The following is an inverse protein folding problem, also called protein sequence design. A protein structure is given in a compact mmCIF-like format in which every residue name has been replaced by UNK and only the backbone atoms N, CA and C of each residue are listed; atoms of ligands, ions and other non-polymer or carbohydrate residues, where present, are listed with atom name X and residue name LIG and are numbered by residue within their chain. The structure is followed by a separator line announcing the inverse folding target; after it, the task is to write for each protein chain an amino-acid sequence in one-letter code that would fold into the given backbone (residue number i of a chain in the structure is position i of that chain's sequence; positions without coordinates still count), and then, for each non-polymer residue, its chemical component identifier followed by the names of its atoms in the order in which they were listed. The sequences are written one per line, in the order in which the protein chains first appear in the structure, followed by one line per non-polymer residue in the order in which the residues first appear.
data_IF_333466473173
#
_entry.id   IF_333466473173
#
_cell.length_a   1.000
_cell.length_b   1.000
_cell.length_c   1.000
_cell.angle_alpha   90.00
_cell.angle_beta   90.00
_cell.angle_gamma   90.00
#
_symmetry.space_group_name_H-M   'P 1'
#
loop_
_entity.id
_entity.type
_entity.pdbx_description
1 polymer ?
#
# COMPACT_ATOMS: atom_id res chain seq x y z
N UNK A 1 7.18 -38.26 17.82
CA UNK A 1 6.85 -38.03 16.59
C UNK A 1 5.76 -37.55 15.74
N UNK A 2 4.64 -36.77 16.80
CA UNK A 2 3.68 -36.03 16.00
C UNK A 2 3.90 -34.47 16.35
N UNK A 3 5.35 -33.89 16.19
CA UNK A 3 5.38 -32.82 16.75
C UNK A 3 5.86 -32.21 15.80
N UNK A 4 6.05 -32.07 14.54
CA UNK A 4 6.20 -31.51 13.55
C UNK A 4 4.44 -30.83 12.84
N UNK A 5 3.39 -32.04 12.68
CA UNK A 5 2.25 -31.69 12.56
C UNK A 5 1.64 -30.53 13.89
N UNK A 6 1.61 -31.10 15.04
CA UNK A 6 1.53 -29.96 16.17
C UNK A 6 2.37 -28.75 16.06
N UNK A 7 3.35 -28.42 15.54
CA UNK A 7 4.28 -27.33 15.14
C UNK A 7 3.76 -26.51 14.20
N UNK A 8 3.05 -26.85 13.06
CA UNK A 8 2.57 -26.40 12.21
C UNK A 8 1.38 -25.85 12.64
N UNK A 9 0.18 -26.87 13.25
CA UNK A 9 -0.50 -25.99 13.62
C UNK A 9 -0.79 -24.64 14.64
N UNK A 10 0.14 -24.76 15.39
CA UNK A 10 0.32 -23.91 16.54
C UNK A 10 0.95 -23.02 15.80
N UNK A 11 1.76 -22.93 14.78
CA UNK A 11 2.18 -21.57 14.10
C UNK A 11 0.60 -20.94 12.99
N UNK A 12 0.49 -21.80 12.47
CA UNK A 12 -0.61 -21.56 11.95
C UNK A 12 -2.08 -20.80 12.95
N UNK A 13 -2.23 -21.63 14.14
CA UNK A 13 -3.02 -20.63 15.09
C UNK A 13 -3.07 -19.30 15.27
N UNK A 14 -1.21 -19.31 15.71
CA UNK A 14 -0.55 -18.40 16.63
C UNK A 14 -0.58 -16.88 15.08
N UNK A 15 -0.37 -17.38 14.11
CA UNK A 15 -0.88 -16.37 12.51
C UNK A 15 -2.10 -16.22 12.49
N UNK A 16 -3.05 -16.42 12.92
CA UNK A 16 -4.70 -16.66 12.93
C UNK A 16 -4.78 -15.67 13.71
N UNK A 17 -4.24 -15.76 15.07
CA UNK A 17 -4.82 -15.01 16.24
C UNK A 17 -3.90 -13.54 15.53
N UNK A 18 -2.57 -13.41 15.52
CA UNK A 18 -1.92 -12.29 15.04
C UNK A 18 -2.64 -11.61 14.00
N UNK A 19 -3.01 -11.95 13.01
CA UNK A 19 -3.95 -11.48 11.91
C UNK A 19 -5.30 -10.93 12.29
N UNK A 20 -5.94 -11.68 13.46
CA UNK A 20 -7.13 -11.29 13.91
C UNK A 20 -7.44 -9.94 14.63
N UNK A 21 -5.99 -9.78 15.65
CA UNK A 21 -6.12 -9.05 16.08
C UNK A 21 -5.32 -7.45 15.65
N UNK A 22 -4.45 -7.94 14.38
CA UNK A 22 -4.34 -6.51 13.52
C UNK A 22 -5.55 -6.30 13.15
N UNK A 23 -6.26 -7.03 12.13
CA UNK A 23 -7.22 -6.44 11.94
C UNK A 23 -8.06 -5.79 12.89
N UNK A 24 -8.23 -6.11 14.19
CA UNK A 24 -9.20 -5.28 14.98
C UNK A 24 -8.58 -4.16 15.29
N UNK A 25 -7.64 -3.89 15.61
CA UNK A 25 -6.64 -2.95 15.42
C UNK A 25 -6.82 -1.68 14.01
N UNK A 26 -7.15 -2.03 12.78
CA UNK A 26 -7.06 -1.50 11.84
C UNK A 26 -8.55 -0.81 11.80
N UNK A 27 -9.61 -1.79 12.07
CA UNK A 27 -10.91 -1.38 11.99
C UNK A 27 -11.23 -0.50 13.08
N UNK A 28 -10.64 -0.84 14.35
CA UNK A 28 -10.36 0.56 15.53
C UNK A 28 -10.31 1.92 15.09
N UNK A 29 -8.90 2.07 14.17
CA UNK A 29 -8.42 2.75 13.73
C UNK A 29 -9.12 3.96 12.47
N UNK A 30 -9.71 2.92 11.07
CA UNK A 30 -10.73 3.99 10.64
C UNK A 30 -11.83 3.99 11.29
N UNK A 31 -12.15 3.31 11.90
CA UNK A 31 -13.72 3.63 12.81
C UNK A 31 -13.66 4.93 13.31
N UNK A 32 -12.80 5.38 14.43
CA UNK A 32 -12.41 6.38 14.71
C UNK A 32 -11.96 7.48 14.16
N UNK A 33 -11.01 7.44 13.21
CA UNK A 33 -9.80 8.24 12.50
C UNK A 33 -10.26 8.49 11.34
N UNK A 34 -11.04 7.49 11.04
CA UNK A 34 -11.63 7.88 9.26
C UNK A 34 -10.23 7.29 8.59
N UNK A 35 -10.05 7.58 7.06
CA UNK A 35 -9.16 7.44 6.14
C UNK A 35 -7.89 7.37 6.60
N UNK A 36 -7.74 9.09 7.33
CA UNK A 36 -6.30 9.43 7.39
C UNK A 36 -6.24 8.46 9.03
N UNK A 37 -6.95 7.89 10.08
CA UNK A 37 -6.37 7.21 10.90
C UNK A 37 -5.85 6.11 10.15
N UNK A 38 -6.41 5.58 9.13
CA UNK A 38 -6.13 4.00 9.13
C UNK A 38 -4.81 3.83 7.89
N UNK A 39 -4.80 5.06 7.39
CA UNK A 39 -3.24 5.18 6.70
C UNK A 39 -2.20 5.24 7.71
N UNK A 40 -2.33 6.29 8.62
CA UNK A 40 -1.19 6.07 9.38
C UNK A 40 -0.92 5.06 10.30
N UNK A 41 -2.02 3.94 10.88
CA UNK A 41 -1.81 3.03 11.47
C UNK A 41 -0.81 1.96 10.24
N UNK A 42 -1.53 1.99 8.97
CA UNK A 42 -0.89 1.18 8.10
C UNK A 42 0.45 1.62 7.84
N UNK A 43 0.66 2.60 7.65
CA UNK A 43 2.08 3.29 7.68
C UNK A 43 3.65 3.02 8.95
N UNK A 44 2.70 2.81 9.65
CA UNK A 44 3.35 2.22 10.73
C UNK A 44 4.22 0.71 10.95
N UNK A 45 2.96 0.02 10.00
CA UNK A 45 3.58 -0.90 10.31
C UNK A 45 4.72 -1.26 8.64
N UNK A 46 5.01 -0.52 8.32
CA UNK A 46 6.21 -0.28 7.17
C UNK A 46 6.95 0.46 8.07
N UNK A 47 8.49 0.73 7.13
CA UNK A 47 9.26 1.11 7.13
C UNK A 47 9.06 2.60 6.05
N UNK A 48 8.59 2.44 4.88
CA UNK A 48 8.18 3.54 4.33
C UNK A 48 7.74 4.91 4.80
N UNK A 49 8.31 6.22 4.82
CA UNK A 49 8.03 7.55 4.99
C UNK A 49 6.76 8.24 4.32
N UNK A 50 5.82 7.45 3.17
CA UNK A 50 4.44 8.11 3.13
C UNK A 50 3.95 6.96 2.43
N UNK A 51 2.29 7.07 3.21
CA UNK A 51 0.89 5.90 2.41
C UNK A 51 0.25 7.33 1.73
N UNK A 52 -0.63 6.33 0.99
CA UNK A 52 -1.18 7.22 0.02
C UNK A 52 -2.35 6.61 -0.78
N UNK A 53 -3.36 7.49 -1.04
CA UNK A 53 -4.54 7.04 -1.80
C UNK A 53 -4.71 7.43 -2.78
N UNK A 54 -4.91 7.50 -4.28
CA UNK A 54 -4.61 7.83 -5.38
C UNK A 54 -6.04 7.52 -5.93
N UNK A 55 -7.05 8.28 -6.99
CA UNK A 55 -7.95 8.04 -7.35
C UNK A 55 -7.75 8.40 -9.11
N UNK A 56 -8.04 7.37 -9.50
CA UNK A 56 -8.36 7.73 -11.48
C UNK A 56 -9.47 8.39 -11.55
N UNK A 57 -8.74 9.35 -12.57
CA UNK A 57 -9.83 10.31 -13.45
C UNK A 57 -9.67 10.65 -14.55
N UNK A 58 -9.94 9.65 -15.40
CA UNK A 58 -8.93 9.70 -16.84
C UNK A 58 -7.69 9.41 -16.81
N UNK A 59 -6.91 9.93 -17.59
CA UNK A 59 -5.50 9.53 -17.62
C UNK A 59 -5.18 10.69 -16.58
N UNK A 60 -5.59 10.90 -15.38
CA UNK A 60 -5.06 11.62 -14.30
C UNK A 60 -5.40 10.55 -12.88
N UNK A 61 -4.67 10.92 -11.85
CA UNK A 61 -4.26 10.53 -10.71
C UNK A 61 -4.50 11.56 -9.75
N UNK A 62 -5.60 11.60 -9.12
CA UNK A 62 -6.05 12.75 -7.70
C UNK A 62 -5.41 12.19 -6.85
N UNK A 63 -4.25 12.81 -5.99
CA UNK A 63 -4.46 12.31 -4.56
C UNK A 63 -5.46 12.57 -3.47
N UNK A 64 -6.21 11.66 -2.97
CA UNK A 64 -7.26 11.83 -1.95
C UNK A 64 -6.75 12.42 -0.98
N UNK A 65 -5.76 11.06 -0.28
CA UNK A 65 -5.09 10.84 1.34
C UNK A 65 -3.29 10.89 0.84
N UNK A 66 -3.02 11.65 1.60
CA UNK A 66 -0.95 11.71 2.01
C UNK A 66 -0.84 11.45 2.91
N UNK A 67 -0.08 10.55 3.91
CA UNK A 67 0.33 10.83 5.20
C UNK A 67 1.72 10.84 5.01
N UNK A 68 2.56 11.52 5.92
CA UNK A 68 3.78 11.79 5.87
C UNK A 68 4.33 11.58 7.41
N UNK A 69 5.16 10.62 7.21
CA UNK A 69 5.52 10.02 8.29
C UNK A 69 6.10 11.48 9.24
N UNK A 70 7.17 12.15 8.40
CA UNK A 70 7.84 13.53 8.80
C UNK A 70 7.09 14.59 9.11
N UNK A 71 5.82 14.91 8.76
CA UNK A 71 4.67 15.70 8.25
C UNK A 71 5.16 17.01 8.02
N UNK A 72 5.46 16.81 6.96
CA UNK A 72 6.38 18.08 5.59
C UNK A 72 5.39 18.51 4.79
N UNK A 73 5.24 19.84 3.97
CA UNK A 73 4.68 20.07 3.02
C UNK A 73 4.55 19.06 1.70
N UNK A 74 3.38 18.34 1.22
CA UNK A 74 3.14 17.42 0.18
C UNK A 74 2.52 17.91 -0.85
N UNK A 75 2.02 18.92 -0.90
CA UNK A 75 1.02 19.59 -2.58
C UNK A 75 2.07 19.10 -3.60
N UNK A 76 3.12 18.36 -3.82
CA UNK A 76 3.85 17.97 -5.04
C UNK A 76 2.97 17.06 -5.66
N UNK A 77 2.57 16.22 -4.71
CA UNK A 77 1.80 14.88 -4.82
C UNK A 77 0.20 15.23 -5.46
N UNK A 78 0.15 15.99 -5.12
CA UNK A 78 -1.84 16.63 -5.47
C UNK A 78 -2.15 15.95 -6.46
N UNK A 79 -1.59 16.14 -8.31
CA UNK A 79 -1.55 15.73 -9.14
C UNK A 79 -0.82 14.67 -9.72
N UNK A 80 -0.45 13.90 -10.50
CA UNK A 80 0.31 13.50 -11.03
C UNK A 80 -0.57 12.73 -12.45
N UNK A 81 0.00 12.81 -13.61
CA UNK A 81 -0.01 11.94 -14.81
C UNK A 81 -0.11 10.49 -14.60
N UNK A 82 -1.09 9.50 -15.09
CA UNK A 82 -0.49 8.59 -14.93
C UNK A 82 0.89 7.79 -15.55
N UNK A 83 1.04 8.54 -16.42
CA UNK A 83 1.81 8.06 -17.38
C UNK A 83 3.47 8.42 -16.81
N UNK A 84 3.50 9.39 -15.53
CA UNK A 84 4.82 9.95 -15.07
C UNK A 84 4.54 8.98 -13.52
N UNK A 85 3.72 8.19 -13.25
CA UNK A 85 3.68 7.70 -12.12
C UNK A 85 4.18 6.00 -12.08
N UNK A 86 4.61 5.62 -11.13
CA UNK A 86 4.22 4.13 -10.73
C UNK A 86 3.35 3.54 -10.69
N UNK A 87 2.11 4.10 -10.79
CA UNK A 87 1.12 3.34 -10.48
C UNK A 87 0.41 2.71 -11.60
N UNK A 88 0.82 3.23 -13.03
CA UNK A 88 0.81 2.96 -14.33
C UNK A 88 0.96 1.22 -14.52
N UNK A 89 1.90 0.91 -13.06
CA UNK A 89 2.65 -0.41 -13.13
C UNK A 89 1.60 -1.51 -12.73
N UNK A 90 1.32 -0.69 -11.49
CA UNK A 90 0.05 -1.45 -10.66
C UNK A 90 -1.07 -1.92 -11.26
N UNK A 91 -1.95 -0.42 -12.09
CA UNK A 91 -2.92 -0.96 -13.51
C UNK A 91 -2.73 -2.08 -14.01
N UNK A 92 -1.12 -2.04 -14.45
CA UNK A 92 -0.94 -3.04 -15.87
C UNK A 92 -1.13 -4.50 -15.23
N UNK A 93 -0.09 -4.77 -13.92
CA UNK A 93 0.19 -6.23 -13.56
C UNK A 93 -0.27 -6.43 -12.05
N UNK A 94 -1.94 -5.50 -11.69
CA UNK A 94 -2.31 -5.57 -10.60
C UNK A 94 -1.57 -5.82 -9.23
N UNK A 95 -0.69 -4.63 -9.02
CA UNK A 95 0.29 -4.71 -8.56
C UNK A 95 1.79 -4.39 -8.76
N UNK A 96 2.56 -3.53 -7.60
CA UNK A 96 3.88 -3.35 -8.25
C UNK A 96 4.65 -2.78 -6.98
N UNK A 97 5.62 -3.25 -7.19
CA UNK A 97 6.65 -3.13 -6.08
C UNK A 97 8.23 -2.97 -6.67
N UNK A 98 8.86 -2.11 -5.72
CA UNK A 98 10.00 -1.86 -6.29
C UNK A 98 11.00 -1.39 -4.94
N UNK A 99 12.40 -2.16 -4.15
CA UNK A 99 12.55 -2.17 -3.20
C UNK A 99 13.86 -0.61 -3.45
N UNK A 100 14.22 -0.62 -4.65
CA UNK A 100 15.11 0.60 -5.17
C UNK A 100 15.04 0.51 -6.53
N UNK A 101 14.66 1.54 -6.94
CA UNK A 101 14.00 2.10 -8.18
C UNK A 101 15.41 2.16 -9.37
N UNK A 102 16.28 2.78 -8.43
CA UNK A 102 17.27 2.99 -9.48
C UNK A 102 18.17 1.70 -9.71
N UNK A 103 17.95 0.65 -8.90
CA UNK A 103 18.67 -0.44 -9.61
C UNK A 103 17.47 -1.21 -10.38
N UNK A 104 16.35 -0.91 -10.45
CA UNK A 104 15.44 -2.01 -11.12
C UNK A 104 15.50 -1.64 -12.87
N UNK A 105 15.34 -2.56 -13.09
CA UNK A 105 16.20 -2.17 -14.88
C UNK A 105 14.46 -2.14 -15.55
N UNK A 106 13.26 -2.80 -14.77
CA UNK A 106 12.06 -2.55 -15.29
C UNK A 106 11.78 -1.10 -15.48
N UNK A 107 12.06 -0.10 -14.73
CA UNK A 107 12.21 1.41 -14.50
C UNK A 107 12.83 2.44 -15.10
N UNK A 108 13.32 1.61 -15.99
CA UNK A 108 14.49 2.00 -17.61
C UNK A 108 14.05 3.59 -17.95
N UNK A 109 14.57 4.14 -18.14
CA UNK A 109 13.80 5.65 -18.83
C UNK A 109 12.51 6.33 -18.12
N UNK A 110 12.09 5.71 -16.68
CA UNK A 110 11.30 6.17 -16.22
C UNK A 110 11.18 7.37 -15.33
N UNK A 111 10.54 8.80 -15.16
CA UNK A 111 11.01 10.37 -14.52
C UNK A 111 11.55 10.31 -13.14
N UNK A 112 10.87 8.75 -12.22
CA UNK A 112 11.46 8.72 -11.19
C UNK A 112 12.14 8.17 -10.59
N UNK A 113 12.17 7.13 -11.82
CA UNK A 113 13.79 6.09 -10.70
C UNK A 113 14.83 6.91 -10.80
N UNK A 114 15.72 6.40 -9.43
CA UNK A 114 16.42 6.75 -8.98
C UNK A 114 15.92 8.11 -7.92
N UNK A 115 14.84 8.99 -7.70
CA UNK A 115 14.18 9.57 -7.49
C UNK A 115 13.26 9.17 -5.99
N UNK A 116 11.87 8.37 -6.70
CA UNK A 116 11.62 7.79 -5.50
C UNK A 116 11.75 6.16 -5.93
N UNK A 117 12.49 6.04 -4.51
CA UNK A 117 13.62 5.38 -4.61
C UNK A 117 12.68 3.21 -4.04
N UNK A 118 12.16 3.80 -3.42
CA UNK A 118 10.71 2.54 -3.50
C UNK A 118 9.54 2.69 -3.53
N UNK A 119 8.85 1.85 -3.89
CA UNK A 119 7.11 2.03 -3.92
C UNK A 119 6.86 0.40 -3.63
N UNK A 120 5.92 0.36 -2.80
CA UNK A 120 4.26 -0.56 -3.40
C UNK A 120 3.23 -0.26 -3.40
N UNK A 121 2.70 -0.45 -4.80
CA UNK A 121 1.22 -0.19 -4.93
C UNK A 121 0.47 -1.38 -5.22
N UNK A 122 -0.98 -1.02 -4.93
CA UNK A 122 -2.09 -2.10 -5.30
C UNK A 122 -2.97 -1.63 -5.52
N UNK A 123 -4.20 -2.36 -6.63
CA UNK A 123 -5.48 -1.39 -6.75
C UNK A 123 -6.47 -1.73 -5.77
N UNK A 124 -7.03 -0.38 -5.42
CA UNK A 124 -8.38 -0.73 -5.02
C UNK A 124 -9.28 -1.09 -5.98
N UNK A 125 -10.15 -2.08 -5.58
CA UNK A 125 -11.17 -2.46 -6.65
C UNK A 125 -11.77 -3.07 -6.00
N UNK A 126 -13.14 -3.51 -6.28
CA UNK A 126 -13.92 -4.07 -5.78
C UNK A 126 -14.53 -5.56 -6.74
N UNK A 127 -14.29 -4.94 -7.87
CA UNK A 127 -15.19 -5.67 -9.00
C UNK A 127 -13.75 -5.89 -9.84
N UNK A 128 -13.48 -7.08 -10.93
CA UNK A 128 -12.47 -7.36 -11.75
C UNK A 128 -12.72 -5.81 -12.87
N UNK A 129 -11.69 -4.96 -13.67
CA UNK A 129 -12.50 -4.22 -14.21
C UNK A 129 -12.56 -3.00 -14.09
N UNK A 130 -12.82 -2.97 -12.27
CA UNK A 130 -13.59 -1.52 -11.83
C UNK A 130 -12.84 -1.18 -11.02
N UNK A 131 -12.10 0.07 -11.20
CA UNK A 131 -10.63 0.46 -10.35
C UNK A 131 -10.82 2.13 -10.14
N UNK A 132 -10.76 2.02 -8.62
CA UNK A 132 -11.77 3.10 -7.82
C UNK A 132 -10.15 4.27 -8.02
N UNK A 133 -9.03 3.23 -7.84
CA UNK A 133 -7.78 3.53 -7.86
C UNK A 133 -6.67 2.81 -7.10
N UNK A 134 -5.36 3.93 -6.37
CA UNK A 134 -4.22 2.56 -6.01
C UNK A 134 -4.31 3.15 -4.23
N UNK A 135 -3.99 2.30 -3.56
CA UNK A 135 -3.19 2.56 -2.24
C UNK A 135 -1.54 2.11 -2.56
N UNK A 136 -0.67 3.04 -1.95
CA UNK A 136 0.65 3.04 -1.93
C UNK A 136 1.21 3.43 -0.96
N UNK A 137 2.68 2.51 -0.71
CA UNK A 137 3.67 3.15 0.48
C UNK A 137 4.84 3.52 -0.52
N UNK A 138 5.13 4.58 -0.41
CA UNK A 138 6.81 5.26 -1.01
C UNK A 138 7.49 6.10 -0.10
N UNK A 139 9.27 5.91 -0.71
CA UNK A 139 10.25 6.88 -0.27
C UNK A 139 11.11 7.20 -0.80
N UNK A 140 11.78 8.01 -0.74
CA UNK A 140 12.92 8.24 -1.40
C UNK A 140 14.30 7.78 -1.10
N UNK A 141 13.74 7.24 -0.40
CA UNK A 141 14.98 6.23 0.16
C UNK A 141 14.69 4.35 -0.15
N UNK A 142 15.52 3.07 -0.21
CA UNK A 142 15.09 2.19 -0.33
C UNK A 142 14.52 1.07 0.67
N UNK A 143 13.56 0.87 0.30
CA UNK A 143 12.37 0.12 1.49
C UNK A 143 11.74 -1.35 1.51
N UNK A 144 12.12 -2.28 1.71
CA UNK A 144 11.19 -3.94 1.39
C UNK A 144 9.96 -3.61 2.48
N UNK A 145 8.77 -4.35 1.70
CA UNK A 145 7.73 -4.61 2.53
C UNK A 145 7.79 -6.67 2.45
N UNK A 146 7.29 -6.46 3.63
CA UNK A 146 7.32 -8.38 3.36
C UNK A 146 6.31 -8.50 3.31
N UNK A 147 5.51 -9.76 2.48
CA UNK A 147 4.97 -10.44 1.78
C UNK A 147 3.81 -10.70 2.73
N UNK A 148 4.02 -10.83 4.45
CA UNK A 148 2.74 -10.59 5.20
C UNK A 148 1.93 -9.39 5.75
N UNK A 149 2.62 -8.51 5.22
CA UNK A 149 1.97 -7.16 5.22
C UNK A 149 0.87 -6.81 3.88
N UNK A 150 1.81 -7.26 2.29
CA UNK A 150 0.78 -6.83 1.61
C UNK A 150 -0.31 -8.05 1.61
N UNK A 151 -0.54 -9.18 2.02
CA UNK A 151 -1.42 -10.09 2.74
C UNK A 151 -2.43 -9.13 3.29
N UNK A 152 -2.02 -8.67 4.52
CA UNK A 152 -2.87 -7.62 5.32
C UNK A 152 -3.51 -6.89 4.52
N UNK A 153 -2.72 -5.83 3.94
CA UNK A 153 -3.16 -5.27 3.09
C UNK A 153 -4.08 -5.47 2.33
N UNK A 154 -4.36 -6.09 1.28
CA UNK A 154 -5.32 -6.88 0.33
C UNK A 154 -6.32 -7.29 1.40
N UNK A 155 -5.97 -8.09 2.19
CA UNK A 155 -7.04 -8.16 3.42
C UNK A 155 -8.15 -7.20 3.85
N UNK A 156 -7.31 -5.75 4.07
CA UNK A 156 -8.30 -4.84 4.62
C UNK A 156 -8.62 -3.68 3.64
N UNK A 157 -8.60 -4.07 2.20
CA UNK A 157 -8.58 -2.96 1.08
C UNK A 157 -10.54 -2.67 0.49
N UNK A 158 -11.08 -4.14 1.20
CA UNK A 158 -12.57 -3.63 1.05
C UNK A 158 -12.86 -2.93 1.88
N UNK A 159 -12.49 -2.41 2.91
CA UNK A 159 -12.85 -1.30 4.44
C UNK A 159 -12.73 -0.27 3.90
N UNK A 160 -11.25 0.06 3.24
CA UNK A 160 -10.89 1.36 3.19
C UNK A 160 -11.89 1.75 1.93
N UNK A 161 -11.85 0.84 0.74
CA UNK A 161 -12.84 1.41 -0.57
C UNK A 161 -14.91 1.96 0.28
N UNK A 162 -14.90 1.16 1.38
CA UNK A 162 -16.19 1.65 2.17
C UNK A 162 -16.47 2.68 2.51
N UNK A 163 -15.34 3.05 2.96
CA UNK A 163 -14.56 4.95 3.21
C UNK A 163 -14.64 6.01 2.46
N UNK A 164 -14.17 5.46 1.08
CA UNK A 164 -13.95 6.26 0.09
C UNK A 164 -15.09 6.16 -1.20
N UNK A 165 -15.98 5.61 -1.44
CA UNK A 165 -17.00 5.44 -2.60
C UNK A 165 -18.15 6.19 -1.55
#
# INVERSE_FOLDING_TARGET
MATSAIKSLIKSTAASEMFSERLGLFLAEIEFGGVEGALKYLNARTPYRYTAIYRFEGAMMHNIYLYDREGEDVSDFEKVPLADSFCQFVMAEDGFSTSDSAQDERLLGHAYRGILNSYFGMPLSRKPGTIYGTFCHFDFKPQVIADSEIEFLESVSPWLLDYLE
#
